data_IF_392788780452
#
_entry.id   IF_392788780452
#
_cell.length_a   1.000
_cell.length_b   1.000
_cell.length_c   1.000
_cell.angle_alpha   90.00
_cell.angle_beta   90.00
_cell.angle_gamma   90.00
#
_symmetry.space_group_name_H-M   'P 1'
#
loop_
_entity.id
_entity.type
_entity.pdbx_description
1 polymer ?
#
# COMPACT_ATOMS: atom_id res chain seq x y z
N UNK A 1 6.07 -6.93 23.59
CA UNK A 1 7.03 -5.70 22.41
C UNK A 1 6.99 -5.88 21.43
N UNK A 2 6.02 -5.09 20.83
CA UNK A 2 5.75 -4.36 19.58
C UNK A 2 6.84 -4.41 18.56
N UNK A 3 6.65 -5.67 17.61
CA UNK A 3 8.19 -6.03 16.65
C UNK A 3 7.78 -4.69 15.40
N UNK A 4 9.12 -4.09 15.44
CA UNK A 4 9.03 -3.15 14.15
C UNK A 4 8.72 -3.28 12.88
N UNK A 5 7.75 -2.54 12.58
CA UNK A 5 7.25 -3.36 11.16
C UNK A 5 8.66 -2.82 9.65
N UNK A 6 8.60 -4.20 8.88
CA UNK A 6 9.22 -4.09 7.82
C UNK A 6 8.98 -3.23 6.89
N UNK A 7 9.80 -2.87 5.87
CA UNK A 7 9.29 -2.45 4.65
C UNK A 7 8.33 -3.59 3.69
N UNK A 8 8.38 -4.54 3.57
CA UNK A 8 7.24 -4.94 3.07
C UNK A 8 6.18 -5.18 3.73
N UNK A 9 6.03 -5.21 4.45
CA UNK A 9 4.80 -5.12 5.74
C UNK A 9 4.23 -3.67 5.32
N UNK A 10 4.94 -2.42 5.23
CA UNK A 10 4.73 -1.54 5.52
C UNK A 10 3.68 -0.80 3.64
N UNK A 11 4.98 -1.50 2.50
CA UNK A 11 4.14 -1.21 1.08
C UNK A 11 3.04 -2.10 1.32
N UNK A 12 2.69 -3.28 1.75
CA UNK A 12 1.44 -4.30 1.87
C UNK A 12 0.54 -3.55 2.82
N UNK A 13 0.70 -2.83 3.82
CA UNK A 13 -0.03 -2.13 4.68
C UNK A 13 -0.70 -1.04 3.72
N UNK A 14 0.01 -0.26 3.19
CA UNK A 14 -0.26 0.79 2.22
C UNK A 14 -1.14 0.31 1.20
N UNK A 15 -0.98 -0.47 0.25
CA UNK A 15 -1.35 -1.20 -1.21
C UNK A 15 -3.08 -1.67 -0.44
N UNK A 16 -3.28 -2.73 0.74
CA UNK A 16 -3.97 -3.19 1.16
C UNK A 16 -5.21 -1.95 1.65
N UNK A 17 -4.81 -0.91 2.32
CA UNK A 17 -5.86 0.28 2.67
C UNK A 17 -6.57 0.86 1.18
N UNK A 18 -5.63 0.99 -0.40
CA UNK A 18 -6.10 1.53 -1.46
C UNK A 18 -7.20 0.43 -1.50
N UNK A 19 -6.68 -0.98 -2.01
CA UNK A 19 -7.71 -1.79 -2.22
C UNK A 19 -9.16 -1.62 -1.56
N UNK A 20 -8.89 -1.84 -0.06
CA UNK A 20 -10.26 -1.94 1.08
C UNK A 20 -10.98 -0.98 0.67
N UNK A 21 -10.64 0.08 0.09
CA UNK A 21 -10.83 1.62 -0.14
C UNK A 21 -11.93 1.48 -1.90
N UNK A 22 -12.07 0.79 -2.40
CA UNK A 22 -12.50 0.16 -3.62
C UNK A 22 -11.59 0.72 -4.47
N UNK A 23 -10.34 0.23 -4.26
CA UNK A 23 -9.15 0.76 -5.21
C UNK A 23 -9.11 2.30 -5.42
N UNK A 24 -9.58 3.13 -4.52
CA UNK A 24 -9.93 4.55 -5.01
C UNK A 24 -9.98 5.41 -3.71
N UNK A 25 -9.13 5.64 -3.65
CA UNK A 25 -8.12 6.70 -2.09
C UNK A 25 -7.96 7.87 -2.05
N UNK A 26 -7.89 9.23 -1.35
CA UNK A 26 -7.43 10.60 -1.57
C UNK A 26 -5.89 9.98 -0.53
N UNK A 27 -5.17 10.89 -1.36
CA UNK A 27 -3.90 11.18 -0.37
C UNK A 27 -3.86 11.28 0.93
N UNK A 28 -4.20 12.01 1.19
CA UNK A 28 -4.80 12.64 2.93
C UNK A 28 -5.31 11.48 3.43
N UNK A 29 -6.64 11.04 3.34
CA UNK A 29 -7.11 9.62 4.04
C UNK A 29 -5.81 9.02 3.86
N UNK A 30 -5.55 8.18 2.65
CA UNK A 30 -4.58 7.38 2.57
C UNK A 30 -3.33 7.21 3.89
N UNK A 31 -2.80 8.22 3.72
CA UNK A 31 -1.84 9.04 5.11
C UNK A 31 -2.60 8.81 6.51
N UNK A 32 -3.93 9.12 6.55
CA UNK A 32 -4.37 8.74 7.90
C UNK A 32 -4.57 7.62 8.11
N UNK A 33 -4.58 6.33 7.13
CA UNK A 33 -5.13 5.66 7.56
C UNK A 33 -3.87 4.28 7.49
N UNK A 34 -2.90 4.93 6.76
CA UNK A 34 -1.63 4.74 7.20
C UNK A 34 -0.79 4.75 8.61
N UNK A 35 -0.53 4.05 9.69
CA UNK A 35 0.13 4.34 11.02
C UNK A 35 1.24 4.98 10.88
N UNK A 36 1.83 6.13 10.06
CA UNK A 36 3.12 6.08 9.71
C UNK A 36 3.00 8.16 9.71
N UNK A 37 3.88 8.33 9.95
CA UNK A 37 4.63 9.88 9.40
C UNK A 37 4.65 10.26 8.54
N UNK A 38 3.94 11.97 8.29
CA UNK A 38 3.57 12.44 6.98
C UNK A 38 5.08 12.00 6.19
N UNK A 39 6.61 12.24 7.10
CA UNK A 39 7.80 12.26 6.24
C UNK A 39 7.73 10.99 5.59
N UNK A 40 7.76 9.86 6.75
CA UNK A 40 8.07 8.02 6.26
C UNK A 40 6.69 8.16 4.97
N UNK A 41 5.52 8.44 5.19
CA UNK A 41 4.70 8.02 4.23
C UNK A 41 5.22 8.95 2.84
N UNK A 42 5.61 9.71 2.73
CA UNK A 42 6.01 10.50 1.54
C UNK A 42 6.94 9.93 0.80
N UNK A 43 8.00 9.18 1.55
CA UNK A 43 9.19 8.52 1.02
C UNK A 43 8.51 7.12 0.50
N UNK A 44 7.92 6.47 1.07
CA UNK A 44 6.88 5.19 0.53
C UNK A 44 6.06 5.39 -0.56
N UNK A 45 4.97 6.35 -0.45
CA UNK A 45 4.52 6.77 -1.55
C UNK A 45 4.95 6.98 -2.62
N UNK A 46 6.13 7.68 -2.78
CA UNK A 46 6.96 7.95 -3.89
C UNK A 46 7.41 7.12 -4.34
N UNK A 47 8.31 6.24 -3.48
CA UNK A 47 8.68 4.57 -4.01
C UNK A 47 7.42 4.10 -4.80
N UNK A 48 5.98 3.97 -4.49
CA UNK A 48 4.86 3.13 -4.91
C UNK A 48 4.99 3.62 -6.08
N UNK A 49 4.75 4.93 -6.43
CA UNK A 49 4.70 5.59 -7.82
C UNK A 49 5.63 5.35 -8.49
N UNK A 50 6.90 5.44 -8.41
CA UNK A 50 8.07 5.18 -9.22
C UNK A 50 7.82 3.76 -9.43
N UNK A 51 7.63 2.77 -8.28
CA UNK A 51 7.88 1.10 -8.77
C UNK A 51 6.63 0.52 -10.26
N UNK A 52 5.43 1.84 -9.90
CA UNK A 52 3.95 1.59 -10.96
C UNK A 52 3.07 0.50 -10.02
N UNK A 53 3.41 0.69 -8.72
CA UNK A 53 2.35 -0.17 -8.04
C UNK A 53 0.94 0.58 -7.98
N UNK A 54 1.68 1.70 -7.61
CA UNK A 54 0.37 2.30 -7.75
C UNK A 54 0.24 3.44 -8.88
N UNK A 55 -0.85 4.34 -8.46
CA UNK A 55 -1.56 5.69 -9.92
C UNK A 55 -1.87 6.20 -9.35
N UNK A 56 -1.69 7.56 -9.86
CA UNK A 56 -2.79 8.76 -9.34
C UNK A 56 -3.49 9.00 -10.51
N UNK A 57 -4.63 9.41 -10.23
CA UNK A 57 -5.33 9.85 -11.60
C UNK A 57 -6.36 11.06 -11.04
N UNK A 58 -7.11 11.60 -11.73
CA UNK A 58 -8.41 12.44 -11.80
C UNK A 58 -9.50 12.00 -11.28
N UNK A 59 -10.01 11.72 -10.88
CA UNK A 59 -11.82 11.32 -9.99
C UNK A 59 -12.69 11.95 -10.62
N UNK A 60 -14.27 12.05 -10.24
CA UNK A 60 -14.79 12.87 -10.58
C UNK A 60 -15.03 14.10 -9.47
N UNK A 61 -15.33 14.78 -10.44
CA UNK A 61 -15.14 16.17 -9.78
C UNK A 61 -13.96 16.88 -9.66
N UNK A 62 -12.26 16.64 -10.29
CA UNK A 62 -11.31 16.95 -10.48
C UNK A 62 -10.01 16.68 -9.36
N UNK A 63 -10.74 15.91 -7.98
CA UNK A 63 -10.15 14.71 -7.14
C UNK A 63 -8.92 14.31 -7.43
N UNK A 64 -7.63 14.01 -7.35
CA UNK A 64 -6.38 13.66 -7.19
C UNK A 64 -6.83 12.40 -6.09
N UNK A 65 -7.02 11.16 -6.70
CA UNK A 65 -7.08 9.22 -6.20
C UNK A 65 -5.92 8.84 -6.43
N UNK A 66 -5.72 7.99 -5.99
CA UNK A 66 -4.85 7.10 -5.94
C UNK A 66 -5.74 5.63 -6.65
N UNK A 67 -4.84 4.51 -7.20
CA UNK A 67 -5.81 3.36 -7.45
C UNK A 67 -4.40 2.07 -7.50
N UNK A 68 -4.47 1.21 -6.97
CA UNK A 68 -3.72 0.08 -8.01
C UNK A 68 -3.21 -0.09 -9.02
N UNK A 69 -2.06 -0.63 -9.92
CA UNK A 69 -2.05 -0.95 -10.89
C UNK A 69 -2.18 -2.46 -10.75
N UNK A 70 -1.81 -3.34 -11.61
CA UNK A 70 -2.25 -4.29 -12.02
C UNK A 70 -0.76 -5.23 -11.05
N UNK A 71 0.63 -4.51 -11.05
CA UNK A 71 1.45 -4.95 -10.66
C UNK A 71 1.16 -4.38 -8.55
N UNK A 72 0.89 -3.28 -8.52
CA UNK A 72 0.68 -3.24 -6.91
C UNK A 72 -0.53 -4.46 -6.60
N UNK A 73 -1.56 -5.26 -7.70
CA UNK A 73 -2.23 -6.40 -6.83
C UNK A 73 -1.54 -7.53 -6.86
N UNK A 74 -0.27 -7.91 -7.59
CA UNK A 74 0.13 -8.66 -8.07
C UNK A 74 1.27 -8.68 -7.34
N UNK A 75 1.50 -7.19 -6.35
CA UNK A 75 2.08 -7.47 -5.34
C UNK A 75 1.63 -8.02 -4.05
N UNK A 76 0.40 -7.73 -3.50
CA UNK A 76 -0.78 -8.19 -2.33
C UNK A 76 -0.81 -9.31 -2.63
N UNK A 77 -1.35 -10.17 -3.77
CA UNK A 77 -1.27 -11.85 -4.16
C UNK A 77 0.54 -12.67 -3.68
N UNK A 78 1.56 -11.86 -4.22
CA UNK A 78 2.64 -12.38 -3.94
C UNK A 78 3.36 -12.74 -2.27
N UNK A 79 2.88 -11.52 -1.26
CA UNK A 79 3.14 -10.59 -0.44
C UNK A 79 2.34 -12.18 0.45
N UNK A 80 1.11 -12.14 0.28
CA UNK A 80 0.35 -13.27 0.88
C UNK A 80 0.75 -14.47 1.18
N UNK A 81 1.44 -14.88 -0.47
CA UNK A 81 1.45 -15.93 -0.46
C UNK A 81 2.74 -16.73 0.31
N UNK A 82 3.64 -15.47 0.71
CA UNK A 82 4.56 -15.86 1.11
C UNK A 82 4.47 -15.94 2.79
N UNK A 83 3.25 -14.78 3.04
CA UNK A 83 3.09 -15.16 4.57
C UNK A 83 2.42 -16.21 5.20
N UNK A 84 1.58 -17.10 3.95
CA UNK A 84 0.85 -18.55 3.97
C UNK A 84 1.97 -19.25 4.02
N UNK A 85 3.04 -19.49 3.62
CA UNK A 85 4.25 -20.21 3.94
C UNK A 85 4.99 -20.25 4.68
N UNK A 86 5.09 -18.71 5.18
CA UNK A 86 5.80 -18.68 6.18
C UNK A 86 5.05 -19.15 8.15
N UNK A 87 3.79 -18.79 7.77
CA UNK A 87 3.20 -19.33 8.67
C UNK A 87 2.68 -21.09 8.97
N UNK A 88 2.72 -21.67 7.85
CA UNK A 88 2.59 -22.75 7.40
C UNK A 88 4.27 -23.77 7.52
N UNK A 89 5.36 -23.04 7.35
CA UNK A 89 6.09 -23.78 8.02
C UNK A 89 7.16 -23.33 9.24
N UNK A 90 6.04 -22.53 10.45
CA UNK A 90 6.78 -21.60 11.45
C UNK A 90 8.04 -20.89 11.13
N UNK A 91 7.98 -20.17 10.38
CA UNK A 91 9.80 -19.44 9.97
C UNK A 91 9.39 -18.16 10.53
#
# INVERSE_FOLDING_TARGET
>A
MSRKRNKLEIIHELLSIIRDKNNSIRKTPLIRYSNLSSQSFNNYYKELLDKGLVIEFSGKKGKMLVSLTEKGFQFLQKYKTIKEFINEFEL
#
